data_IF_459293858079
#
_entry.id   IF_459293858079
#
_cell.length_a   1.000
_cell.length_b   1.000
_cell.length_c   1.000
_cell.angle_alpha   90.00
_cell.angle_beta   90.00
_cell.angle_gamma   90.00
#
_symmetry.space_group_name_H-M   'P 1'
#
loop_
_entity.id
_entity.type
_entity.pdbx_description
1 polymer ?
#
# COMPACT_ATOMS: atom_id res chain seq x y z
N UNK A 1 20.31 -3.84 6.51
CA UNK A 1 20.16 -2.78 5.27
C UNK A 1 18.90 -3.03 4.87
N UNK A 2 17.32 -2.44 4.03
CA UNK A 2 16.42 -2.93 3.40
C UNK A 2 17.03 -3.45 2.43
N UNK A 3 15.79 -4.57 1.69
CA UNK A 3 15.66 -5.84 0.71
C UNK A 3 15.58 -4.76 -0.34
N UNK A 4 14.56 -3.26 -0.12
CA UNK A 4 14.60 -2.69 -1.59
C UNK A 4 15.11 -1.09 -1.96
N UNK A 5 15.53 -0.57 -2.79
CA UNK A 5 15.66 0.57 -2.65
C UNK A 5 15.04 1.30 -3.88
N UNK A 6 14.92 2.36 -4.28
CA UNK A 6 14.10 3.71 -5.27
C UNK A 6 14.83 4.51 -5.38
N UNK A 7 14.73 5.15 -6.64
CA UNK A 7 15.44 5.87 -7.51
C UNK A 7 15.66 7.27 -6.88
N UNK A 8 14.45 7.70 -5.67
CA UNK A 8 14.72 8.72 -4.58
C UNK A 8 16.37 8.47 -4.09
N UNK A 9 16.80 7.34 -3.93
CA UNK A 9 17.76 6.76 -2.46
C UNK A 9 18.71 6.91 -3.69
N UNK A 10 18.74 6.65 -4.57
CA UNK A 10 19.81 6.16 -5.73
C UNK A 10 20.62 7.69 -5.96
N UNK A 11 19.47 8.19 -6.35
CA UNK A 11 19.99 9.67 -7.09
C UNK A 11 20.57 10.72 -5.80
N UNK A 12 19.89 10.64 -4.30
CA UNK A 12 20.56 11.29 -3.33
C UNK A 12 22.02 10.21 -3.17
N UNK A 13 22.39 9.45 -3.00
CA UNK A 13 23.35 8.42 -2.35
C UNK A 13 24.84 9.39 -3.89
N UNK A 14 24.07 9.43 -5.08
CA UNK A 14 24.84 9.61 -6.19
C UNK A 14 25.59 11.47 -6.09
N UNK A 15 24.04 12.08 -5.90
CA UNK A 15 24.12 13.43 -5.64
C UNK A 15 24.79 13.85 -3.98
N UNK A 16 25.19 13.00 -3.06
CA UNK A 16 25.03 13.70 -1.90
C UNK A 16 24.49 14.79 -1.39
N UNK A 17 22.97 14.61 -1.77
CA UNK A 17 21.94 15.98 -1.62
C UNK A 17 21.65 16.00 -0.15
N UNK A 18 21.00 15.04 0.62
CA UNK A 18 20.83 14.54 1.96
C UNK A 18 21.62 14.11 2.49
N UNK A 19 21.84 13.98 3.68
CA UNK A 19 22.43 13.44 4.64
C UNK A 19 21.63 12.70 5.86
N UNK A 20 20.61 13.53 5.67
CA UNK A 20 19.62 13.32 6.89
C UNK A 20 18.92 12.15 6.90
N UNK A 21 17.56 11.90 5.59
CA UNK A 21 17.11 11.05 4.89
C UNK A 21 17.73 10.46 4.12
N UNK A 22 17.10 9.11 3.84
CA UNK A 22 17.91 8.28 2.32
C UNK A 22 16.77 8.36 1.33
N UNK A 23 15.39 9.18 1.99
CA UNK A 23 14.22 9.60 0.23
C UNK A 23 13.41 10.60 1.17
N UNK A 24 14.20 11.70 1.10
CA UNK A 24 13.25 12.70 1.50
C UNK A 24 11.72 12.86 1.00
N UNK A 25 11.47 12.79 -0.09
CA UNK A 25 10.39 13.04 -0.88
C UNK A 25 9.54 11.46 -0.12
N UNK A 26 9.85 10.60 -0.36
CA UNK A 26 8.96 9.40 -0.38
C UNK A 26 8.84 9.60 1.54
N UNK A 27 9.48 9.74 2.42
CA UNK A 27 9.04 9.75 3.34
C UNK A 27 8.63 11.23 3.81
N UNK A 28 8.29 12.00 3.33
CA UNK A 28 7.24 13.48 3.92
C UNK A 28 5.62 12.98 2.68
N UNK A 29 5.94 12.41 1.54
CA UNK A 29 4.81 12.20 1.34
C UNK A 29 4.16 10.83 1.91
N UNK A 30 4.71 10.46 2.91
CA UNK A 30 3.63 9.49 3.85
C UNK A 30 2.96 10.26 4.98
N UNK A 31 2.90 11.68 4.87
CA UNK A 31 1.47 12.42 5.78
C UNK A 31 -0.32 12.38 4.87
N UNK A 32 0.31 11.97 3.77
CA UNK A 32 -1.04 11.77 3.23
C UNK A 32 -1.52 10.66 3.55
N UNK A 33 -1.13 9.65 4.09
CA UNK A 33 -1.34 8.59 4.70
C UNK A 33 -2.30 8.96 6.12
N UNK A 34 -2.01 9.56 7.39
CA UNK A 34 -2.72 10.32 8.43
C UNK A 34 -3.38 11.22 7.55
N UNK A 35 -3.49 12.28 6.84
CA UNK A 35 -4.62 12.95 6.10
C UNK A 35 -5.90 12.14 5.89
N UNK A 36 -5.60 11.29 4.98
CA UNK A 36 -6.87 10.26 4.33
C UNK A 36 -7.34 9.41 6.20
N UNK A 37 -6.64 9.31 6.72
CA UNK A 37 -7.47 8.62 8.32
C UNK A 37 -8.17 9.83 8.67
N UNK A 38 -7.59 10.75 9.21
CA UNK A 38 -8.15 12.12 9.82
C UNK A 38 -9.85 12.77 8.80
N UNK A 39 -9.70 12.24 7.14
CA UNK A 39 -10.64 12.63 6.76
C UNK A 39 -11.90 11.09 6.45
N UNK A 40 -11.39 10.03 7.28
CA UNK A 40 -12.20 8.90 6.93
C UNK A 40 -13.21 8.63 8.67
N UNK A 41 -12.42 9.54 9.41
CA UNK A 41 -12.09 9.28 10.81
C UNK A 41 -14.18 9.48 11.20
N UNK A 42 -14.68 9.93 10.59
CA UNK A 42 -16.54 9.83 10.80
C UNK A 42 -17.04 8.72 9.60
N UNK A 43 -16.30 7.84 9.19
CA UNK A 43 -16.50 7.12 8.37
C UNK A 43 -16.65 5.73 8.93
N UNK A 44 -16.08 5.74 9.81
CA UNK A 44 -15.28 4.25 11.00
C UNK A 44 -16.14 4.24 11.67
N UNK A 45 -17.56 3.06 11.38
CA UNK A 45 -18.51 2.71 12.09
C UNK A 45 -18.48 1.70 12.84
N UNK A 46 -17.44 0.74 12.24
CA UNK A 46 -17.62 -0.83 12.90
C UNK A 46 -16.34 -0.89 13.00
N UNK A 47 -15.81 -2.13 13.84
CA UNK A 47 -14.58 -2.77 14.09
C UNK A 47 -13.94 -2.88 13.12
N UNK A 48 -14.41 -3.37 11.67
CA UNK A 48 -13.12 -3.77 10.88
C UNK A 48 -12.91 -2.10 9.85
N UNK A 49 -13.78 -0.83 9.92
CA UNK A 49 -13.40 -0.03 9.40
C UNK A 49 -12.54 1.21 10.26
N UNK A 50 -12.49 0.91 11.68
CA UNK A 50 -11.51 1.22 12.65
C UNK A 50 -10.11 0.43 12.32
N UNK A 51 -9.99 -0.66 12.30
CA UNK A 51 -8.81 -1.48 12.21
C UNK A 51 -8.55 -0.95 11.27
N UNK A 52 -8.96 -1.40 9.86
CA UNK A 52 -8.18 -0.70 8.78
C UNK A 52 -8.10 0.96 8.48
N UNK A 53 -8.42 1.62 9.81
CA UNK A 53 -8.14 3.04 10.22
C UNK A 53 -6.36 3.23 10.78
N UNK A 54 -6.63 2.02 11.96
CA UNK A 54 -5.49 1.87 12.43
C UNK A 54 -4.17 1.43 11.99
N UNK A 55 -4.60 0.25 10.77
CA UNK A 55 -3.25 0.07 9.91
C UNK A 55 -2.85 1.08 9.05
N UNK A 56 -3.96 1.62 8.48
CA UNK A 56 -3.31 2.84 7.73
C UNK A 56 -2.41 3.95 8.46
N UNK A 57 -3.08 3.87 10.13
CA UNK A 57 -2.37 5.23 10.40
C UNK A 57 -0.35 4.27 10.49
N UNK A 58 -0.28 2.99 11.11
CA UNK A 58 0.36 2.33 11.15
C UNK A 58 1.49 2.20 9.93
N UNK A 59 0.97 1.89 8.95
CA UNK A 59 1.63 2.02 7.56
C UNK A 59 2.06 3.52 7.16
N UNK A 60 1.56 4.88 7.13
CA UNK A 60 2.10 5.89 7.64
C UNK A 60 3.09 6.01 8.39
N UNK A 61 2.87 5.87 9.82
CA UNK A 61 4.74 5.94 10.02
C UNK A 61 5.54 4.90 10.27
N UNK A 62 5.34 4.14 9.65
CA UNK A 62 5.99 2.87 9.32
C UNK A 62 6.84 3.17 8.16
N UNK A 63 6.60 3.45 7.02
CA UNK A 63 6.88 4.46 5.65
C UNK A 63 7.78 5.52 5.82
N UNK A 64 7.21 6.33 7.36
CA UNK A 64 8.35 7.47 7.31
C UNK A 64 9.34 6.26 8.08
N UNK A 65 9.19 5.60 8.81
CA UNK A 65 10.66 5.29 9.45
C UNK A 65 11.92 4.61 8.21
N UNK A 66 10.91 3.97 7.30
CA UNK A 66 11.52 2.99 6.15
C UNK A 66 11.99 4.23 5.60
N UNK A 67 11.85 4.96 4.62
CA UNK A 67 11.91 5.76 3.76
C UNK A 67 13.60 7.23 4.33
N UNK A 68 12.89 7.19 5.49
CA UNK A 68 14.11 8.02 6.46
C UNK A 68 15.13 7.00 6.70
N UNK A 69 15.05 5.92 7.14
CA UNK A 69 16.45 5.31 7.55
C UNK A 69 17.28 4.79 7.08
N UNK A 70 15.99 3.60 5.57
CA UNK A 70 16.52 3.01 5.09
C UNK A 70 16.71 1.48 5.77
N UNK A 71 16.17 1.25 7.16
CA UNK A 71 16.42 -0.15 7.91
C UNK A 71 15.94 -1.15 7.62
N UNK A 72 16.12 -2.45 7.49
CA UNK A 72 15.15 -3.29 7.62
C UNK A 72 14.02 -3.72 8.86
N UNK A 73 14.18 -2.61 9.49
CA UNK A 73 12.85 -2.93 10.85
C UNK A 73 12.01 -1.75 10.51
N UNK A 74 12.78 -0.70 9.98
CA UNK A 74 11.51 0.44 9.09
C UNK A 74 10.53 -0.29 7.98
N UNK A 75 10.95 -0.91 7.05
CA UNK A 75 10.51 -1.80 6.53
C UNK A 75 9.42 -2.49 6.61
N UNK A 76 9.83 -3.22 7.88
CA UNK A 76 8.84 -4.20 8.36
C UNK A 76 7.61 -3.51 9.15
N UNK A 77 8.16 -2.32 9.91
CA UNK A 77 7.16 -1.79 10.26
C UNK A 77 6.29 -0.44 9.17
N UNK A 78 6.46 -0.93 8.11
CA UNK A 78 5.86 -0.37 6.53
C UNK A 78 5.06 -1.40 6.11
N UNK A 79 5.80 -2.61 5.63
CA UNK A 79 4.89 -3.85 4.85
C UNK A 79 4.11 -4.54 5.33
N UNK A 80 4.44 -4.80 6.67
CA UNK A 80 3.34 -5.61 7.82
C UNK A 80 2.22 -5.24 7.80
N UNK A 81 1.92 -3.65 8.07
CA UNK A 81 0.60 -3.36 7.85
C UNK A 81 -0.14 -2.83 6.67
N UNK A 82 0.50 -3.17 5.70
CA UNK A 82 0.33 -2.88 4.30
C UNK A 82 -0.69 -4.70 4.00
N UNK A 83 0.16 -5.26 4.27
CA UNK A 83 -0.63 -6.42 4.17
C UNK A 83 -1.27 -7.14 5.16
N UNK A 84 -1.54 -6.72 6.15
CA UNK A 84 -2.92 -6.36 6.96
C UNK A 84 -4.17 -5.51 6.56
N UNK A 85 -3.75 -4.38 5.64
CA UNK A 85 -4.38 -3.27 5.41
C UNK A 85 -5.50 -3.72 4.11
N UNK A 86 -4.19 -4.54 3.57
CA UNK A 86 -5.05 -5.04 2.16
C UNK A 86 -5.88 -6.54 2.59
N UNK A 87 -6.04 -7.30 3.75
CA UNK A 87 -6.54 -8.27 3.41
C UNK A 87 -8.08 -7.18 4.46
N UNK A 88 -7.63 -6.07 5.72
CA UNK A 88 -9.26 -5.47 5.77
C UNK A 88 -10.01 -5.18 4.85
N UNK A 89 -9.66 -4.31 3.39
CA UNK A 89 -9.87 -4.14 2.73
C UNK A 89 -10.99 -5.54 1.82
N UNK A 90 -10.44 -6.24 1.68
CA UNK A 90 -11.14 -7.95 1.51
C UNK A 90 -12.17 -8.18 2.12
N UNK A 91 -12.02 -8.14 3.68
CA UNK A 91 -12.83 -8.10 4.92
C UNK A 91 -13.91 -7.48 4.54
N UNK A 92 -13.48 -5.57 3.99
CA UNK A 92 -14.66 -4.87 4.11
C UNK A 92 -15.76 -5.14 2.90
N UNK A 93 -14.84 -5.69 1.96
CA UNK A 93 -15.96 -5.56 0.19
C UNK A 93 -16.38 -7.51 0.38
N UNK A 94 -16.09 -8.54 1.35
CA UNK A 94 -16.31 -9.74 1.28
C UNK A 94 -17.99 -9.64 2.37
N UNK A 95 -17.95 -9.15 3.30
CA UNK A 95 -19.03 -8.92 4.17
C UNK A 95 -20.46 -8.45 3.25
N UNK A 96 -19.92 -7.56 2.56
CA UNK A 96 -20.83 -6.36 1.36
C UNK A 96 -21.13 -7.60 0.62
N UNK A 97 -20.18 -8.64 0.19
CA UNK A 97 -21.10 -9.56 -1.16
C UNK A 97 -20.99 -11.06 -0.22
N UNK A 98 -21.46 -10.93 0.97
CA UNK A 98 -22.19 -12.06 1.94
C UNK A 98 -21.16 -13.21 1.63
N UNK A 99 -19.90 -13.69 0.79
CA UNK A 99 -19.01 -14.18 0.46
C UNK A 99 -18.30 -14.80 1.46
N UNK A 100 -18.07 -16.02 2.06
CA UNK A 100 -17.73 -17.04 2.59
C UNK A 100 -15.90 -17.43 2.39
N UNK A 101 -14.75 -16.68 2.70
CA UNK A 101 -13.88 -17.04 2.92
C UNK A 101 -13.56 -18.38 3.08
N UNK A 102 -12.88 -18.86 2.29
CA UNK A 102 -12.24 -20.36 2.10
C UNK A 102 -10.78 -20.13 3.88
N UNK A 103 -11.11 -20.89 4.71
CA UNK A 103 -10.59 -21.05 5.93
C UNK A 103 -9.31 -20.78 5.12
N UNK A 104 -8.27 -21.85 3.91
CA UNK A 104 -7.31 -21.84 3.78
C UNK A 104 -6.12 -20.13 3.37
N UNK A 105 -7.38 -19.56 3.11
CA UNK A 105 -6.96 -18.02 2.79
C UNK A 105 -6.36 -17.28 3.85
N UNK A 106 -6.22 -17.87 5.09
CA UNK A 106 -5.80 -16.76 6.06
C UNK A 106 -4.67 -17.75 6.28
N UNK A 107 -4.88 -19.02 6.57
CA UNK A 107 -3.16 -19.84 6.68
C UNK A 107 -2.42 -19.51 5.71
N UNK A 108 -2.70 -19.19 4.36
CA UNK A 108 -1.72 -19.15 3.49
C UNK A 108 -1.35 -17.22 3.98
N UNK A 109 -1.89 -16.08 4.14
CA UNK A 109 -1.75 -15.20 4.21
C UNK A 109 -0.90 -15.33 5.52
N UNK A 110 -1.06 -16.02 6.93
CA UNK A 110 -0.24 -16.25 8.00
C UNK A 110 1.27 -16.68 7.24
N UNK A 111 1.17 -18.14 6.88
CA UNK A 111 2.67 -18.38 6.29
C UNK A 111 3.61 -17.72 5.44
N UNK A 112 3.15 -17.05 4.56
CA UNK A 112 3.70 -16.07 3.61
C UNK A 112 4.16 -14.89 4.04
N UNK A 113 3.08 -14.38 5.44
CA UNK A 113 3.70 -13.18 6.00
C UNK A 113 5.03 -13.47 6.90
N UNK A 114 5.04 -14.43 7.11
CA UNK A 114 5.71 -15.20 8.35
C UNK A 114 7.02 -15.66 7.83
N UNK A 115 6.92 -15.97 6.55
CA UNK A 115 7.97 -16.44 5.47
C UNK A 115 8.92 -15.38 5.14
N UNK A 116 8.11 -14.59 4.90
CA UNK A 116 8.99 -12.75 4.59
C UNK A 116 9.01 -12.25 5.69
N UNK A 117 9.01 -12.36 6.92
CA UNK A 117 9.68 -11.25 7.88
C UNK A 117 11.33 -12.13 8.13
N UNK A 118 10.87 -13.80 8.21
CA UNK A 118 12.26 -14.59 8.27
C UNK A 118 13.36 -14.51 7.08
N UNK A 119 13.04 -14.81 6.01
CA UNK A 119 13.81 -14.83 5.03
C UNK A 119 14.09 -13.46 4.05
N UNK A 120 13.71 -12.18 5.19
CA UNK A 120 13.55 -10.78 3.93
C UNK A 120 13.61 -10.63 2.78
N UNK A 121 12.86 -11.67 2.32
CA UNK A 121 12.94 -11.76 0.92
C UNK A 121 11.09 -11.07 -0.15
N UNK A 122 11.96 -9.93 -0.80
CA UNK A 122 10.72 -8.85 -0.43
C UNK A 122 9.69 -9.66 -2.20
N UNK A 123 10.24 -10.74 -2.84
CA UNK A 123 9.59 -11.49 -3.81
C UNK A 123 7.61 -11.95 -3.04
N UNK A 124 8.55 -12.54 -1.72
CA UNK A 124 7.21 -13.02 -1.20
C UNK A 124 6.44 -11.76 -0.57
N UNK A 125 6.87 -11.05 -0.24
CA UNK A 125 6.38 -9.88 -0.36
C UNK A 125 4.51 -9.32 -1.32
N UNK A 126 5.73 -8.55 -2.47
CA UNK A 126 5.09 -8.46 -3.83
C UNK A 126 4.11 -9.78 -4.29
N UNK A 127 4.19 -11.41 -3.44
CA UNK A 127 3.36 -12.05 -4.09
C UNK A 127 1.86 -11.90 -3.37
N UNK A 128 2.27 -11.63 -2.28
CA UNK A 128 1.02 -11.09 -0.94
C UNK A 128 0.64 -10.23 -1.90
N UNK A 129 1.13 -9.30 -1.83
CA UNK A 129 0.21 -7.92 -2.30
C UNK A 129 -0.50 -8.07 -3.45
N UNK A 130 0.33 -8.72 -4.33
CA UNK A 130 -0.26 -8.63 -5.56
C UNK A 130 -1.43 -9.64 -5.94
N UNK A 131 -1.54 -10.58 -5.23
CA UNK A 131 -2.76 -11.60 -4.69
C UNK A 131 -4.23 -10.99 -4.32
N UNK A 132 -3.27 -9.75 -3.16
CA UNK A 132 -4.84 -9.29 -2.59
C UNK A 132 -5.24 -8.73 -3.32
N UNK A 133 -4.50 -7.83 -4.07
CA UNK A 133 -5.12 -6.86 -5.02
C UNK A 133 -5.99 -7.95 -6.09
N UNK A 134 -5.44 -8.67 -6.66
CA UNK A 134 -6.05 -9.55 -8.07
C UNK A 134 -7.72 -9.75 -6.82
N UNK A 135 -7.62 -9.83 -5.81
CA UNK A 135 -8.59 -10.56 -4.55
C UNK A 135 -9.61 -9.42 -4.88
N UNK A 136 -9.19 -8.05 -4.56
CA UNK A 136 -9.56 -6.76 -4.16
C UNK A 136 -10.69 -6.56 -5.60
N UNK A 137 -9.71 -6.90 -6.22
CA UNK A 137 -10.41 -6.62 -8.26
C UNK A 137 -11.74 -7.44 -8.65
N UNK A 138 -11.64 -8.74 -7.85
CA UNK A 138 -12.35 -9.77 -8.23
C UNK A 138 -13.60 -9.06 -7.20
N UNK A 139 -13.71 -8.93 -6.38
CA UNK A 139 -14.57 -8.43 -5.40
C UNK A 139 -15.01 -7.32 -5.76
N UNK A 140 -14.42 -6.47 -6.27
CA UNK A 140 -15.01 -5.09 -6.59
C UNK A 140 -16.00 -5.16 -7.83
N UNK A 141 -15.64 -6.19 -9.01
CA UNK A 141 -16.62 -6.36 -10.14
C UNK A 141 -17.48 -7.16 -9.75
N UNK A 142 -17.61 -8.56 -9.09
CA UNK A 142 -18.67 -9.33 -8.49
C UNK A 142 -19.62 -8.19 -7.88
N UNK A 143 -19.19 -7.07 -6.68
CA UNK A 143 -20.03 -6.43 -6.43
C UNK A 143 -21.04 -5.70 -7.13
N UNK A 144 -19.68 -5.17 -8.10
CA UNK A 144 -20.99 -4.12 -9.40
C UNK A 144 -21.58 -5.26 -9.94
N UNK A 145 -21.02 -6.56 -10.93
CA UNK A 145 -22.30 -7.20 -11.35
C UNK A 145 -23.63 -7.43 -10.50
N UNK A 146 -23.47 -7.78 -8.79
CA UNK A 146 -24.50 -7.99 -8.23
C UNK A 146 -25.23 -7.20 -7.63
N UNK A 147 -25.11 -5.84 -7.31
CA UNK A 147 -25.70 -4.68 -6.61
C UNK A 147 -25.45 -3.58 -7.76
N UNK A 148 -24.83 -3.69 -9.02
CA UNK A 148 -25.00 -2.19 -9.83
C UNK A 148 -23.55 -1.91 -9.35
N UNK A 149 -23.29 -0.82 -9.75
CA UNK A 149 -21.97 0.22 -10.15
C UNK A 149 -21.75 0.77 -8.95
N UNK A 150 -20.98 0.68 -8.08
CA UNK A 150 -20.37 1.36 -6.85
C UNK A 150 -19.19 2.50 -7.31
N UNK A 151 -19.57 3.72 -7.22
CA UNK A 151 -18.73 5.01 -8.04
C UNK A 151 -17.36 4.76 -7.04
N UNK A 152 -17.86 4.50 -6.01
CA UNK A 152 -16.64 4.54 -4.53
C UNK A 152 -15.85 3.54 -5.14
N UNK A 153 -15.77 2.39 -5.16
CA UNK A 153 -15.36 1.41 -5.01
C UNK A 153 -14.27 1.27 -6.89
N UNK A 154 -15.15 1.79 -7.76
CA UNK A 154 -14.51 1.84 -8.94
C UNK A 154 -13.37 2.90 -8.78
N UNK A 155 -13.38 3.98 -8.21
CA UNK A 155 -12.69 5.34 -8.26
C UNK A 155 -11.62 4.68 -7.66
N UNK A 156 -11.73 3.71 -6.23
CA UNK A 156 -10.44 3.25 -5.37
C UNK A 156 -9.99 2.48 -5.98
N UNK A 157 -10.17 1.61 -7.33
CA UNK A 157 -9.33 0.45 -8.07
C UNK A 157 -8.84 1.15 -9.08
N UNK A 158 -9.57 2.60 -9.68
CA UNK A 158 -9.18 3.18 -10.78
C UNK A 158 -7.77 3.88 -10.40
N UNK A 159 -7.40 4.75 -9.47
CA UNK A 159 -6.66 5.42 -8.64
C UNK A 159 -5.29 4.35 -7.97
N UNK A 160 -5.52 2.86 -7.70
CA UNK A 160 -4.92 2.02 -7.35
C UNK A 160 -3.95 1.67 -8.37
N UNK A 161 -4.87 1.23 -9.12
CA UNK A 161 -4.17 0.53 -10.61
C UNK A 161 -3.34 1.76 -10.84
N UNK A 162 -3.58 3.07 -11.44
CA UNK A 162 -2.86 3.95 -11.52
C UNK A 162 -1.43 4.01 -10.89
N UNK A 163 -1.60 4.12 -9.75
CA UNK A 163 -0.48 4.12 -8.54
C UNK A 163 0.30 2.56 -8.69
N UNK A 164 -0.21 1.81 -9.01
CA UNK A 164 0.49 0.23 -8.81
C UNK A 164 1.40 0.60 -10.31
N UNK A 165 1.27 0.86 -11.39
CA UNK A 165 1.47 1.06 -12.82
C UNK A 165 2.73 2.02 -12.55
N UNK A 166 2.38 3.55 -11.99
CA UNK A 166 3.76 3.85 -11.69
C UNK A 166 4.61 3.30 -10.93
N UNK A 167 4.68 2.43 -9.48
CA UNK A 167 5.42 2.07 -8.85
C UNK A 167 6.23 0.77 -9.28
N UNK A 168 5.42 0.14 -10.11
CA UNK A 168 6.38 -0.73 -11.01
C UNK A 168 7.30 0.01 -12.24
N UNK A 169 6.97 0.93 -12.55
CA UNK A 169 7.74 1.73 -13.41
C UNK A 169 8.82 2.37 -12.77
N UNK A 170 8.41 2.82 -11.62
CA UNK A 170 9.88 3.18 -10.91
C UNK A 170 10.67 2.21 -10.52
N UNK A 171 10.43 0.96 -10.21
CA UNK A 171 10.85 -0.23 -9.93
C UNK A 171 11.86 -1.31 -10.93
N UNK A 172 10.85 -1.02 -12.74
CA UNK A 172 11.49 -1.17 -13.29
C UNK A 172 12.97 -0.65 -13.89
N UNK A 173 12.50 0.99 -13.56
CA UNK A 173 14.24 1.92 -14.14
C UNK A 173 15.25 1.47 -12.81
N UNK A 174 14.78 1.59 -11.62
CA UNK A 174 15.68 0.86 -10.58
C UNK A 174 16.79 -0.35 -10.67
N UNK A 175 16.07 -1.63 -11.11
CA UNK A 175 16.17 -2.38 -11.32
C UNK A 175 17.46 -2.55 -12.86
N UNK A 176 16.96 -1.74 -13.74
CA UNK A 176 17.87 -1.64 -14.54
C UNK A 176 18.89 -0.87 -14.93
N UNK A 177 18.90 0.15 -13.75
CA UNK A 177 20.19 1.25 -13.21
C UNK A 177 19.98 2.01 -14.43
N UNK A 178 17.99 2.98 -15.00
CA UNK A 178 18.06 3.21 -15.36
C UNK A 178 17.37 4.82 -14.61
N UNK A 179 17.54 5.06 -13.36
CA UNK A 179 16.65 5.93 -12.71
C UNK A 179 17.71 7.35 -12.89
N UNK A 180 16.59 8.53 -13.67
CA UNK A 180 16.83 9.80 -14.09
C UNK A 180 17.56 10.17 -12.35
N UNK A 181 18.31 11.25 -13.13
CA UNK A 181 19.26 12.09 -12.20
C UNK A 181 18.46 13.17 -11.95
N UNK A 182 17.10 13.72 -12.31
CA UNK A 182 16.69 14.94 -12.51
C UNK A 182 15.20 14.58 -13.02
N UNK A 183 14.01 15.08 -12.67
CA UNK A 183 13.15 15.50 -12.80
C UNK A 183 12.03 14.36 -12.08
N UNK A 184 10.63 15.09 -12.08
CA UNK A 184 9.34 14.20 -11.63
C UNK A 184 9.39 12.45 -11.29
N UNK A 185 9.69 11.96 -12.23
CA UNK A 185 10.18 10.31 -12.59
C UNK A 185 11.01 9.76 -11.33
N UNK A 186 11.80 10.71 -10.52
CA UNK A 186 12.09 10.13 -9.44
C UNK A 186 11.25 10.27 -8.38
N UNK A 187 9.93 10.43 -8.11
CA UNK A 187 9.21 10.54 -6.84
C UNK A 187 8.29 10.20 -7.63
N UNK A 188 7.99 8.84 -8.11
CA UNK A 188 6.72 7.92 -8.56
C UNK A 188 6.16 7.27 -7.32
N UNK A 189 7.28 6.50 -6.54
CA UNK A 189 6.68 6.26 -5.37
C UNK A 189 6.26 6.84 -4.59
N UNK A 190 6.60 8.07 -4.44
CA UNK A 190 5.75 9.30 -3.26
C UNK A 190 4.18 9.79 -4.14
N UNK A 191 4.05 9.23 -5.00
CA UNK A 191 2.89 9.05 -6.30
C UNK A 191 1.77 7.78 -5.71
N UNK A 192 2.48 6.81 -5.42
CA UNK A 192 2.21 5.54 -5.22
C UNK A 192 1.38 6.02 -3.55
N UNK A 193 2.13 6.21 -2.93
CA UNK A 193 1.63 6.86 -1.62
C UNK A 193 0.53 7.66 -1.27
N UNK A 194 0.25 9.07 -2.05
CA UNK A 194 -0.99 9.54 -2.53
C UNK A 194 -1.73 8.64 -3.52
N UNK A 195 -1.50 7.97 -3.78
CA UNK A 195 -2.55 6.53 -4.73
C UNK A 195 -3.65 5.50 -3.72
N UNK A 196 -2.47 5.21 -2.91
CA UNK A 196 -3.05 4.83 -1.59
C UNK A 196 -3.60 5.22 -0.56
N UNK A 197 -2.89 6.33 -0.30
CA UNK A 197 -4.04 7.05 0.40
C UNK A 197 -5.10 7.45 0.12
N UNK A 198 -5.71 7.80 -1.46
CA UNK A 198 -7.12 8.20 -1.70
C UNK A 198 -7.62 6.95 -1.75
N UNK A 199 -7.14 5.86 -2.37
CA UNK A 199 -7.87 4.53 -2.51
C UNK A 199 -8.24 4.14 -1.09
N UNK A 200 -7.45 4.27 -0.08
CA UNK A 200 -8.34 4.08 1.25
C UNK A 200 -9.52 5.56 1.36
N UNK A 201 -9.48 6.20 1.24
CA UNK A 201 -10.80 6.99 1.17
C UNK A 201 -11.85 6.71 0.47
N UNK A 202 -11.39 6.29 -0.75
CA UNK A 202 -12.94 5.81 -1.19
C UNK A 202 -13.07 4.38 -1.27
N UNK A 203 -13.02 3.55 -0.26
CA UNK A 203 -13.06 2.19 0.00
C UNK A 203 -14.00 2.25 1.35
N UNK A 204 -13.12 3.38 2.46
CA UNK A 204 -14.02 3.53 3.61
C UNK A 204 -15.51 4.48 3.46
N UNK A 205 -15.77 5.25 2.00
CA UNK A 205 -16.65 6.01 1.78
C UNK A 205 -17.70 5.11 1.14
N UNK A 206 -17.50 3.94 0.08
CA UNK A 206 -17.69 2.58 -0.65
C UNK A 206 -18.69 1.90 0.53
N UNK A 207 -18.03 1.65 1.86
CA UNK A 207 -18.54 1.05 2.92
C UNK A 207 -19.66 1.89 3.25
N UNK A 208 -20.14 3.06 3.50
CA UNK A 208 -21.06 3.80 3.90
C UNK A 208 -22.56 3.34 3.48
N UNK A 209 -22.71 2.46 4.04
CA UNK A 209 -24.35 2.26 3.78
C UNK A 209 -25.93 2.81 4.20
#
# INVERSE_FOLDING_TARGET
MSSIEWCERYTNQQLEVNRWFNEPINTFSNVVYLVSVYKTRNMSHNLLTIYSSILMTLTGFGSIIFHGSGTRFGQLLDEIPIILLCDSYIKILDIDEKCSRHPLYEYYLLTFALLYILTNNYTIFLTIVTSQGITLVGLIMKHNMDYGINKQYNNALFVFMLGKVLWEYERFLYRNDECPQEGPLIYLHGVWHVATAIMHYYIMKGSLK
#
